data_IF_686920689547
#
_entry.id   IF_686920689547
#
_cell.length_a   1.000
_cell.length_b   1.000
_cell.length_c   1.000
_cell.angle_alpha   90.00
_cell.angle_beta   90.00
_cell.angle_gamma   90.00
#
_symmetry.space_group_name_H-M   'P 1'
#
loop_
_entity.id
_entity.type
_entity.pdbx_description
1 polymer ?
#
# COMPACT_ATOMS: atom_id res chain seq x y z
N UNK A 1 8.67 2.62 5.62
CA UNK A 1 8.09 1.49 6.36
C UNK A 1 7.45 0.49 4.98
N UNK A 2 8.14 -0.43 4.41
CA UNK A 2 6.92 -1.28 3.56
C UNK A 2 6.25 -2.23 4.39
N UNK A 3 5.09 -2.14 3.99
CA UNK A 3 3.89 -2.94 4.51
C UNK A 3 3.46 -3.77 3.56
N UNK A 4 2.56 -5.26 4.23
CA UNK A 4 2.33 -6.33 3.63
C UNK A 4 1.06 -6.34 4.13
N UNK A 5 0.09 -7.02 2.92
CA UNK A 5 -1.51 -6.92 3.21
C UNK A 5 -1.83 -8.31 1.84
N UNK A 6 -2.84 -9.32 2.47
CA UNK A 6 -3.52 -10.23 1.70
C UNK A 6 -4.61 -9.70 1.10
N UNK A 7 -5.42 -8.49 1.74
CA UNK A 7 -6.66 -7.26 1.32
C UNK A 7 -6.07 -6.06 1.90
N UNK A 8 -6.34 -5.32 1.45
CA UNK A 8 -6.30 -3.67 2.05
C UNK A 8 -6.94 -3.28 3.06
N UNK A 9 -6.21 -4.27 4.19
CA UNK A 9 -6.76 -3.69 6.09
C UNK A 9 -7.59 -4.82 6.88
N UNK A 10 -7.72 -5.35 7.77
CA UNK A 10 -7.00 -4.35 8.95
C UNK A 10 -5.68 -4.74 9.25
N UNK A 11 -4.90 -5.80 8.98
CA UNK A 11 -3.78 -6.72 10.03
C UNK A 11 -2.51 -6.64 8.79
N UNK A 12 -1.83 -4.91 8.91
CA UNK A 12 -0.81 -4.66 8.37
C UNK A 12 0.18 -5.36 9.29
N UNK A 13 1.23 -6.26 8.13
CA UNK A 13 2.54 -7.19 8.72
C UNK A 13 3.58 -6.64 8.53
N UNK A 14 4.76 -6.83 9.38
CA UNK A 14 5.88 -6.31 8.21
C UNK A 14 6.46 -7.31 7.32
N UNK A 15 6.91 -6.37 5.94
CA UNK A 15 7.28 -6.79 5.18
C UNK A 15 8.17 -8.54 5.26
N UNK A 16 8.69 -8.63 6.25
CA UNK A 16 9.45 -9.99 6.58
C UNK A 16 8.26 -10.70 7.21
N UNK A 17 7.52 -10.27 7.17
CA UNK A 17 6.45 -11.35 8.13
C UNK A 17 5.52 -11.99 7.04
N UNK A 18 5.19 -11.24 5.70
CA UNK A 18 4.87 -12.34 4.75
C UNK A 18 4.66 -13.55 4.24
N UNK A 19 3.74 -14.11 4.34
CA UNK A 19 4.21 -15.81 3.85
C UNK A 19 4.26 -16.02 2.39
N UNK A 20 5.06 -17.12 2.76
CA UNK A 20 6.13 -17.25 1.25
C UNK A 20 5.63 -17.49 -0.07
N UNK A 21 4.05 -17.53 0.12
CA UNK A 21 3.23 -18.02 -1.50
C UNK A 21 2.81 -16.11 -2.05
N UNK A 22 3.16 -15.17 -1.14
CA UNK A 22 3.27 -14.06 -1.75
C UNK A 22 4.58 -13.82 -2.70
N UNK A 23 5.52 -14.20 -2.57
CA UNK A 23 6.66 -14.63 -3.54
C UNK A 23 6.40 -15.21 -5.06
N UNK A 24 5.77 -16.18 -4.85
CA UNK A 24 5.36 -17.11 -5.75
C UNK A 24 4.34 -16.00 -6.95
N UNK A 25 3.89 -14.98 -6.55
CA UNK A 25 3.11 -14.19 -7.40
C UNK A 25 2.02 -14.30 -8.14
N UNK A 26 1.41 -15.79 -7.64
CA UNK A 26 0.32 -16.14 -8.56
C UNK A 26 -0.90 -15.96 -8.09
N UNK A 27 -1.50 -14.96 -6.74
CA UNK A 27 -2.44 -15.02 -6.05
C UNK A 27 -2.52 -13.17 -6.53
N UNK A 28 -3.96 -12.54 -6.62
CA UNK A 28 -4.58 -11.69 -6.37
C UNK A 28 -4.58 -11.49 -5.28
N UNK A 29 -3.99 -10.11 -4.24
CA UNK A 29 -4.57 -9.45 -3.13
C UNK A 29 -3.22 -9.81 -2.70
N UNK A 30 -1.90 -9.83 -2.69
CA UNK A 30 -0.78 -9.51 -2.46
C UNK A 30 -0.66 -8.19 -2.79
N UNK A 31 -0.75 -7.37 -1.84
CA UNK A 31 -0.08 -5.81 -2.36
C UNK A 31 1.04 -5.49 -1.03
N UNK A 32 1.94 -4.77 -1.86
CA UNK A 32 3.33 -4.16 -1.41
C UNK A 32 3.04 -2.64 -1.53
N UNK A 33 3.28 -1.82 -0.08
CA UNK A 33 3.32 -0.60 -0.25
C UNK A 33 4.43 0.22 -0.19
N UNK A 34 4.78 0.86 -0.27
CA UNK A 34 5.72 1.97 -0.32
C UNK A 34 5.28 3.37 0.01
N UNK A 35 6.00 4.00 0.39
CA UNK A 35 6.23 5.63 0.36
C UNK A 35 7.54 5.90 -0.25
N UNK A 36 6.78 7.04 -0.85
CA UNK A 36 7.79 8.31 -1.30
C UNK A 36 7.69 9.83 -1.02
N UNK A 37 8.69 10.53 -0.56
CA UNK A 37 9.09 11.62 0.13
C UNK A 37 9.45 12.55 -0.80
N UNK A 38 8.75 13.78 -1.23
CA UNK A 38 9.06 14.56 -2.25
C UNK A 38 10.42 15.54 -1.31
N UNK A 39 11.18 16.03 -2.14
CA UNK A 39 12.57 17.07 -1.93
C UNK A 39 11.78 17.92 -1.12
N UNK A 40 12.55 18.32 0.17
CA UNK A 40 12.07 19.20 1.21
C UNK A 40 10.69 18.77 2.04
N UNK A 41 10.30 17.50 2.05
CA UNK A 41 9.13 16.99 2.82
C UNK A 41 7.42 17.89 1.34
N UNK A 42 7.80 18.13 0.49
CA UNK A 42 6.89 18.80 -0.22
C UNK A 42 6.56 17.76 -0.88
N UNK A 43 5.13 17.10 -0.18
CA UNK A 43 4.32 15.96 -0.69
C UNK A 43 4.89 14.64 -0.41
N UNK A 44 4.17 13.91 -0.54
CA UNK A 44 3.80 12.32 -0.33
C UNK A 44 3.03 11.45 -1.42
N UNK A 45 3.60 10.79 -1.91
CA UNK A 45 3.10 9.35 -2.77
C UNK A 45 3.39 8.30 -1.74
N UNK A 46 2.54 7.85 -1.44
CA UNK A 46 2.28 6.27 -1.57
C UNK A 46 1.92 5.25 -2.68
N UNK A 47 2.25 4.38 -2.73
CA UNK A 47 2.30 3.42 -3.61
C UNK A 47 1.46 1.95 -3.27
N UNK A 48 0.44 1.33 -4.08
CA UNK A 48 0.14 -0.11 -3.78
C UNK A 48 0.39 -0.90 -5.09
N UNK A 49 0.98 -1.86 -4.93
CA UNK A 49 1.93 -2.39 -5.81
C UNK A 49 0.93 -4.12 -6.09
N UNK A 50 0.16 -5.13 -6.85
CA UNK A 50 -0.31 -6.16 -6.68
C UNK A 50 0.91 -6.94 -7.28
N UNK A 51 1.20 -8.11 -6.40
CA UNK A 51 2.68 -8.74 -6.79
C UNK A 51 2.48 -9.63 -7.81
N UNK A 52 0.95 -10.28 -8.03
CA UNK A 52 1.07 -11.13 -9.26
C UNK A 52 0.58 -10.53 -10.90
N UNK A 53 -0.63 -9.10 -10.71
CA UNK A 53 -1.06 -9.02 -12.17
C UNK A 53 0.01 -7.64 -12.21
N UNK A 54 0.81 -7.03 -11.28
CA UNK A 54 1.78 -5.71 -11.18
C UNK A 54 1.02 -4.45 -11.30
N UNK A 55 -0.49 -4.33 -10.73
CA UNK A 55 -1.52 -3.37 -10.92
C UNK A 55 -0.92 -2.51 -9.80
N UNK A 56 -0.70 -1.30 -10.39
CA UNK A 56 -0.12 -0.44 -9.53
C UNK A 56 -1.37 1.10 -9.20
N UNK A 57 -1.68 1.22 -7.88
CA UNK A 57 -2.24 2.20 -7.53
C UNK A 57 -1.48 3.06 -6.92
N UNK A 58 -1.70 4.65 -7.28
CA UNK A 58 -0.38 5.66 -6.55
C UNK A 58 -1.55 6.62 -6.31
N UNK A 59 -1.18 7.23 -4.67
CA UNK A 59 -2.01 8.17 -3.95
C UNK A 59 -1.41 9.19 -4.13
N UNK A 60 -1.44 10.77 -3.61
CA UNK A 60 -0.91 11.73 -3.25
C UNK A 60 -1.52 12.66 -1.46
N UNK A 61 -0.37 12.48 -1.35
CA UNK A 61 -0.62 13.46 0.59
C UNK A 61 -0.18 14.82 0.74
N UNK A 62 -0.10 15.13 1.45
CA UNK A 62 0.33 16.60 1.50
C UNK A 62 1.79 16.26 2.98
N UNK A 63 1.50 15.61 3.76
CA UNK A 63 2.63 15.10 4.07
C UNK A 63 2.63 13.25 4.82
N UNK A 64 3.29 12.96 5.58
CA UNK A 64 3.76 11.60 5.91
C UNK A 64 2.76 10.85 7.62
N UNK A 65 1.89 11.93 7.95
CA UNK A 65 1.23 11.88 9.25
C UNK A 65 0.03 10.71 8.65
N UNK A 66 -0.32 9.89 9.75
CA UNK A 66 -1.61 9.13 9.60
C UNK A 66 -3.30 9.97 9.14
N UNK A 67 -3.06 10.97 10.36
CA UNK A 67 -4.32 11.80 9.73
C UNK A 67 -4.32 12.45 8.17
N UNK A 68 -3.57 12.39 7.40
CA UNK A 68 -3.34 12.61 6.10
C UNK A 68 -3.78 11.63 5.11
N UNK A 69 -2.34 10.44 5.31
CA UNK A 69 -2.31 9.33 4.35
C UNK A 69 -3.90 8.39 4.86
N UNK A 70 -4.54 8.31 5.74
CA UNK A 70 -5.50 7.35 6.33
C UNK A 70 -6.84 7.80 5.34
N UNK A 71 -6.99 9.06 5.23
CA UNK A 71 -8.06 9.48 4.32
C UNK A 71 -7.35 8.96 2.92
N UNK A 72 -6.62 9.79 2.48
CA UNK A 72 -6.03 9.29 1.41
C UNK A 72 -6.12 7.39 0.78
N UNK A 73 -5.87 7.26 1.71
CA UNK A 73 -5.86 5.56 1.35
C UNK A 73 -7.64 5.17 1.38
N UNK A 74 -8.11 5.18 2.30
CA UNK A 74 -9.64 5.14 1.90
C UNK A 74 -10.30 5.52 0.65
N UNK A 75 -9.32 6.46 -0.03
CA UNK A 75 -10.46 7.03 -1.09
C UNK A 75 -9.83 6.26 -2.46
N UNK A 76 -8.71 5.61 -2.15
CA UNK A 76 -7.87 5.02 -2.98
C UNK A 76 -8.47 3.20 -3.14
N UNK A 77 -8.67 2.86 -2.24
CA UNK A 77 -9.65 1.60 -1.84
C UNK A 77 -10.43 2.19 -0.71
N UNK A 78 -11.83 2.25 -1.27
CA UNK A 78 -12.85 1.82 -0.76
C UNK A 78 -12.98 0.72 -0.43
N UNK A 79 -13.54 0.51 1.49
CA UNK A 79 -14.17 -0.78 2.37
C UNK A 79 -14.50 -1.57 1.33
N UNK A 80 -15.77 -1.90 0.26
CA UNK A 80 -16.29 -2.17 -0.47
C UNK A 80 -16.45 -2.54 -1.92
N UNK A 81 -14.98 -2.28 -1.95
CA UNK A 81 -14.08 -2.60 -3.42
C UNK A 81 -14.12 -4.45 -3.41
N UNK A 82 -15.00 -4.12 -4.27
CA UNK A 82 -14.62 -5.95 -4.80
C UNK A 82 -13.22 -7.13 -4.15
#
# INVERSE_FOLDING_TARGET
MTIYSKYIDPSRVDISERPAIADHKTEIGYWESDTMIGENYRGIIFTYMDKAWKFLVAGLAKNKTASEINPCHRKTFPRDSP
#
